data_IF_057074809843
#
_entry.id   IF_057074809843
#
_cell.length_a   1.000
_cell.length_b   1.000
_cell.length_c   1.000
_cell.angle_alpha   90.00
_cell.angle_beta   90.00
_cell.angle_gamma   90.00
#
_symmetry.space_group_name_H-M   'P 1'
#
loop_
_entity.id
_entity.type
_entity.pdbx_description
1 polymer ?
#
# COMPACT_ATOMS: atom_id res chain seq x y z
N UNK A 1 -23.49 -0.24 16.47
CA UNK A 1 -23.37 -1.20 15.95
C UNK A 1 -23.35 -1.54 14.31
N UNK A 2 -22.79 -1.20 13.91
CA UNK A 2 -22.94 -1.04 12.09
C UNK A 2 -22.66 -2.66 11.62
N UNK A 3 -22.00 -3.85 12.75
CA UNK A 3 -21.95 -5.13 12.23
C UNK A 3 -23.73 -5.89 12.83
N UNK A 4 -24.28 -5.46 13.51
CA UNK A 4 -25.75 -6.03 13.42
C UNK A 4 -26.78 -5.78 12.58
N UNK A 5 -26.30 -4.71 11.17
CA UNK A 5 -26.73 -4.32 10.56
C UNK A 5 -26.39 -5.00 9.02
N UNK A 6 -24.81 -5.51 8.96
CA UNK A 6 -24.71 -5.64 7.75
C UNK A 6 -23.46 -7.13 8.12
N UNK A 7 -24.19 -8.12 7.51
CA UNK A 7 -23.52 -9.72 7.73
C UNK A 7 -22.12 -9.72 7.28
N UNK A 8 -21.46 -8.78 6.24
CA UNK A 8 -20.36 -8.54 5.56
C UNK A 8 -19.50 -7.65 6.47
N UNK A 9 -19.50 -7.07 7.62
CA UNK A 9 -18.97 -7.36 8.85
C UNK A 9 -18.51 -7.76 9.57
N UNK A 10 -16.81 -8.25 10.13
CA UNK A 10 -16.82 -8.54 11.33
C UNK A 10 -16.90 -8.07 12.75
N UNK A 11 -17.60 -8.68 13.50
CA UNK A 11 -17.91 -8.19 15.11
C UNK A 11 -16.26 -7.86 15.32
N UNK A 12 -15.06 -8.12 14.75
CA UNK A 12 -13.94 -7.70 15.68
C UNK A 12 -13.14 -6.87 14.68
N UNK A 13 -11.72 -6.35 14.89
CA UNK A 13 -11.53 -5.68 14.10
C UNK A 13 -10.04 -6.55 13.68
N UNK A 14 -9.48 -7.60 13.94
CA UNK A 14 -8.59 -8.08 14.35
C UNK A 14 -7.69 -8.55 12.63
N UNK A 15 -8.26 -8.27 12.11
CA UNK A 15 -7.40 -8.36 10.79
C UNK A 15 -7.54 -7.23 10.39
N UNK A 16 -7.46 -5.98 10.29
CA UNK A 16 -7.02 -4.56 10.39
C UNK A 16 -5.86 -4.52 11.68
N UNK A 17 -6.03 -4.71 12.60
CA UNK A 17 -5.32 -4.39 13.67
C UNK A 17 -3.38 -5.37 13.41
N UNK A 18 -4.43 -7.00 12.46
CA UNK A 18 -2.64 -7.44 12.69
C UNK A 18 -1.97 -6.61 10.70
N UNK A 19 -2.63 -6.39 10.46
CA UNK A 19 -1.90 -5.78 9.00
C UNK A 19 -1.76 -4.44 9.04
N UNK A 20 -1.89 -3.78 10.51
CA UNK A 20 -0.94 -2.49 10.59
C UNK A 20 -0.08 -2.62 11.81
N UNK A 21 -0.01 -4.02 12.58
CA UNK A 21 0.49 -4.22 13.68
C UNK A 21 2.56 -4.15 13.32
N UNK A 22 3.21 -4.50 11.76
CA UNK A 22 4.02 -4.54 11.23
C UNK A 22 4.36 -2.91 10.95
N UNK A 23 4.15 -1.98 11.18
CA UNK A 23 3.72 -0.31 10.56
C UNK A 23 4.21 -0.16 12.24
N UNK A 24 3.12 -0.14 12.89
CA UNK A 24 3.67 0.43 14.39
C UNK A 24 5.11 -0.24 15.41
N UNK A 25 5.45 -1.90 14.98
CA UNK A 25 6.62 -2.38 15.60
C UNK A 25 7.72 -1.46 14.75
N UNK A 26 7.53 -1.15 13.07
CA UNK A 26 8.76 -0.37 12.38
C UNK A 26 9.10 0.94 12.91
N UNK A 27 7.99 1.98 13.12
CA UNK A 27 7.55 3.17 13.85
C UNK A 27 8.63 3.64 14.89
N UNK A 28 8.36 2.54 16.31
CA UNK A 28 9.08 2.17 17.50
C UNK A 28 10.64 2.25 17.13
N UNK A 29 11.33 1.31 15.87
CA UNK A 29 12.44 1.02 15.84
C UNK A 29 13.51 2.21 14.55
N UNK A 30 12.32 3.15 14.62
CA UNK A 30 13.23 3.81 13.70
C UNK A 30 13.94 5.12 14.34
N UNK A 31 14.85 5.22 14.86
CA UNK A 31 15.59 6.20 16.04
C UNK A 31 16.27 7.04 15.67
N UNK A 32 15.86 7.61 14.36
CA UNK A 32 16.08 8.74 13.37
C UNK A 32 15.22 8.87 12.77
N UNK A 33 13.96 8.95 12.33
CA UNK A 33 12.81 9.20 12.14
C UNK A 33 11.85 10.02 12.84
N UNK A 34 11.69 11.04 12.47
CA UNK A 34 11.22 12.06 13.17
C UNK A 34 10.72 13.56 12.34
N UNK A 35 10.47 13.45 11.01
CA UNK A 35 9.84 14.38 10.29
C UNK A 35 8.45 14.30 9.54
N UNK A 36 7.36 15.40 10.10
CA UNK A 36 6.20 15.03 9.25
C UNK A 36 6.36 14.45 7.94
N UNK A 37 7.11 15.12 6.73
CA UNK A 37 7.54 14.88 5.62
C UNK A 37 8.08 13.25 5.30
N UNK A 38 8.90 12.85 5.91
CA UNK A 38 9.16 11.12 6.27
C UNK A 38 8.07 10.67 7.01
N UNK A 39 7.00 11.06 7.90
CA UNK A 39 6.25 10.05 7.80
C UNK A 39 5.22 9.68 6.95
N UNK A 40 4.95 10.79 5.81
CA UNK A 40 3.70 10.97 4.91
C UNK A 40 4.56 10.31 3.94
N UNK A 41 6.11 10.52 3.29
CA UNK A 41 6.34 9.85 2.68
C UNK A 41 6.23 7.77 2.82
N UNK A 42 6.41 7.67 3.76
CA UNK A 42 6.64 6.39 4.55
C UNK A 42 4.63 5.70 4.50
N UNK A 43 4.05 6.26 4.89
CA UNK A 43 2.72 6.12 4.17
C UNK A 43 2.19 5.92 3.44
N UNK A 44 3.02 6.61 2.22
CA UNK A 44 2.64 6.32 0.94
C UNK A 44 3.89 4.83 0.15
N UNK A 45 4.92 4.77 0.89
CA UNK A 45 5.11 3.38 0.21
C UNK A 45 4.79 2.05 1.48
N UNK A 46 4.39 2.41 2.53
CA UNK A 46 3.54 1.44 3.19
C UNK A 46 2.08 1.22 2.48
N UNK A 47 1.32 1.89 1.99
CA UNK A 47 0.03 1.87 1.31
C UNK A 47 0.39 1.08 -0.08
N UNK A 48 1.53 1.56 -0.37
CA UNK A 48 1.67 1.16 -1.61
C UNK A 48 2.30 -0.51 -2.03
N UNK A 49 3.11 -0.76 -0.85
CA UNK A 49 3.27 -1.93 -0.67
C UNK A 49 1.90 -3.13 -0.22
N UNK A 50 1.13 -2.48 0.81
CA UNK A 50 0.16 -2.76 0.87
C UNK A 50 -0.78 -3.69 -0.15
N UNK A 51 -0.99 -2.56 -1.02
CA UNK A 51 -1.54 -2.82 -2.53
C UNK A 51 -0.78 -3.60 -3.15
N UNK A 52 0.06 -3.80 -3.55
CA UNK A 52 1.19 -5.12 -4.46
C UNK A 52 0.65 -6.20 -3.45
N UNK A 53 1.02 -6.78 -1.97
CA UNK A 53 0.40 -7.30 -1.44
C UNK A 53 -0.97 -7.84 -1.75
N UNK A 54 -1.78 -6.95 -1.26
CA UNK A 54 -3.59 -7.61 -1.54
C UNK A 54 -3.31 -7.96 -3.06
N UNK A 55 -2.70 -7.58 -4.42
CA UNK A 55 -2.93 -7.87 -5.44
C UNK A 55 -2.26 -9.06 -6.28
N UNK A 56 -1.03 -9.57 -4.91
CA UNK A 56 0.20 -10.38 -4.97
C UNK A 56 1.06 -10.32 -6.43
N UNK A 57 0.89 -8.70 -6.50
CA UNK A 57 1.82 -8.17 -7.13
C UNK A 57 3.20 -8.10 -6.59
N UNK A 58 4.64 -8.30 -7.34
CA UNK A 58 6.00 -8.22 -6.78
C UNK A 58 6.41 -6.49 -7.11
N UNK A 59 6.61 -5.97 -6.09
CA UNK A 59 6.71 -4.71 -6.14
C UNK A 59 8.04 -4.22 -6.88
N UNK A 60 9.10 -5.13 -6.91
CA UNK A 60 10.18 -4.73 -7.63
C UNK A 60 9.88 -4.66 -9.09
N UNK A 61 9.41 -6.46 -9.29
CA UNK A 61 8.99 -6.20 -10.92
C UNK A 61 7.86 -5.19 -11.44
N UNK A 62 6.89 -4.85 -10.82
CA UNK A 62 5.82 -3.46 -11.25
C UNK A 62 7.41 -2.10 -11.08
N UNK A 63 7.88 -1.83 -10.39
CA UNK A 63 8.78 -0.89 -10.33
C UNK A 63 9.86 -0.73 -11.49
N UNK A 64 10.06 -1.80 -12.02
CA UNK A 64 11.54 -2.12 -13.07
C UNK A 64 10.36 -2.03 -13.92
N UNK A 65 8.78 -2.66 -14.67
CA UNK A 65 8.10 -2.66 -15.58
C UNK A 65 7.94 -1.37 -15.73
N UNK A 66 7.35 -0.41 -14.80
CA UNK A 66 6.82 1.25 -14.79
C UNK A 66 7.79 2.10 -15.63
N UNK A 67 9.24 1.79 -15.01
CA UNK A 67 10.00 2.39 -15.66
C UNK A 67 10.57 2.41 -16.82
N UNK A 68 10.34 0.86 -17.68
CA UNK A 68 10.45 0.93 -18.62
C UNK A 68 9.44 1.84 -19.67
N UNK A 69 7.82 1.64 -19.04
CA UNK A 69 7.02 1.98 -20.01
C UNK A 69 6.39 3.62 -19.86
N UNK A 70 6.95 4.26 -18.80
CA UNK A 70 6.83 5.40 -17.97
C UNK A 70 7.11 6.57 -19.15
N UNK A 71 8.28 6.56 -19.39
CA UNK A 71 8.45 7.64 -20.78
C UNK A 71 7.54 7.84 -21.65
N UNK A 72 6.93 6.94 -22.10
CA UNK A 72 5.72 6.91 -23.46
C UNK A 72 4.76 7.02 -23.10
N UNK A 73 4.35 6.57 -21.77
CA UNK A 73 3.22 6.45 -21.09
C UNK A 73 2.48 7.68 -20.81
N UNK A 74 1.06 8.19 -21.25
CA UNK A 74 0.06 9.39 -20.98
C UNK A 74 0.45 9.40 -19.80
N UNK A 75 0.32 11.37 -19.63
CA UNK A 75 0.25 11.83 -18.21
C UNK A 75 -0.91 11.38 -17.46
N UNK A 76 -1.90 11.37 -18.29
CA UNK A 76 -3.57 11.41 -17.99
C UNK A 76 -4.06 9.61 -17.88
N UNK A 77 -3.77 9.01 -17.49
CA UNK A 77 -3.36 7.42 -18.25
C UNK A 77 -2.39 6.40 -16.94
N UNK A 78 -1.95 7.45 -15.95
CA UNK A 78 -1.19 6.95 -14.33
C UNK A 78 -1.97 5.91 -13.83
N UNK A 79 -2.95 5.99 -14.09
CA UNK A 79 -4.17 4.73 -13.01
C UNK A 79 -3.57 3.36 -13.65
N UNK A 80 -3.76 3.18 -15.51
CA UNK A 80 -3.33 1.89 -16.19
C UNK A 80 -1.55 1.71 -15.53
N UNK A 81 -0.73 1.85 -14.85
CA UNK A 81 0.02 1.75 -14.05
C UNK A 81 0.47 1.05 -12.27
N UNK A 82 -1.14 1.47 -12.38
CA UNK A 82 -1.33 1.17 -10.46
C UNK A 82 -1.12 -0.40 -10.31
N UNK A 83 -0.60 -0.92 -9.57
CA UNK A 83 -0.41 -2.47 -9.09
C UNK A 83 -1.19 -3.89 -10.16
N UNK A 84 -2.76 -3.24 -9.63
CA UNK A 84 -4.06 -4.01 -9.56
C UNK A 84 -4.14 -4.01 -11.07
N UNK A 85 -3.82 -2.80 -12.33
CA UNK A 85 -3.96 -2.73 -13.34
C UNK A 85 -2.78 -2.91 -14.56
N UNK A 86 -1.52 -3.22 -13.76
CA UNK A 86 0.00 -3.40 -14.87
C UNK A 86 -0.42 -4.84 -14.74
N UNK A 87 -0.28 -5.61 -15.94
CA UNK A 87 -0.11 -6.98 -16.39
C UNK A 87 1.39 -7.53 -16.26
N UNK A 88 2.27 -8.09 -15.28
CA UNK A 88 3.68 -8.46 -15.59
C UNK A 88 3.78 -9.48 -15.55
#
# INVERSE_FOLDING_TARGET
MNYLKDGSLEIDNNFAENAIRPIALGRKNYLFAGSARGAERAAMFYSFFGTCKKNEVNPFEWLKKVLEVIPQHKVNRLDELLPQNLKI
#
